data_IF_730945649840
#
_entry.id   IF_730945649840
#
_cell.length_a   1.000
_cell.length_b   1.000
_cell.length_c   1.000
_cell.angle_alpha   90.00
_cell.angle_beta   90.00
_cell.angle_gamma   90.00
#
_symmetry.space_group_name_H-M   'P 1'
#
loop_
_entity.id
_entity.type
_entity.pdbx_description
1 polymer ?
#
# COMPACT_ATOMS: atom_id res chain seq x y z
N UNK A 1 13.95 14.40 15.32
CA UNK A 1 13.59 13.32 15.00
C UNK A 1 14.44 12.07 14.76
N UNK A 2 15.38 11.50 16.21
CA UNK A 2 16.64 10.79 16.15
C UNK A 2 16.43 9.15 15.17
N UNK A 3 17.29 9.17 14.37
CA UNK A 3 17.06 7.77 13.74
C UNK A 3 16.90 6.44 14.75
N UNK A 4 16.53 5.36 14.62
CA UNK A 4 16.80 4.21 15.93
C UNK A 4 18.13 3.42 15.41
N UNK A 5 18.56 3.25 16.90
CA UNK A 5 19.64 1.95 16.81
C UNK A 5 18.81 0.85 16.92
N UNK A 6 19.56 -0.70 16.98
CA UNK A 6 19.38 -1.88 17.09
C UNK A 6 18.64 -2.02 17.93
N UNK A 7 19.28 -1.55 18.98
CA UNK A 7 18.98 -1.58 20.67
C UNK A 7 17.95 -0.65 20.97
N UNK A 8 17.51 0.23 20.32
CA UNK A 8 16.13 0.89 20.59
C UNK A 8 14.86 0.11 20.11
N UNK A 9 15.56 -0.74 18.70
CA UNK A 9 14.18 -1.72 18.06
C UNK A 9 14.07 -2.43 19.06
N UNK A 10 15.14 -3.32 19.71
CA UNK A 10 14.72 -4.72 20.43
C UNK A 10 14.02 -4.16 22.07
N UNK A 11 14.19 -2.46 22.06
CA UNK A 11 13.79 -2.73 23.27
C UNK A 11 11.97 -1.48 22.87
N UNK A 12 11.88 -1.16 21.77
CA UNK A 12 10.51 -0.98 21.11
C UNK A 12 9.94 -2.38 20.72
N UNK A 13 10.51 -3.59 19.87
CA UNK A 13 9.56 -4.47 20.31
C UNK A 13 8.75 -5.08 21.48
N UNK A 14 9.68 -4.59 22.49
CA UNK A 14 9.36 -5.49 23.81
C UNK A 14 8.65 -4.44 24.14
N UNK A 15 8.16 -3.41 23.90
CA UNK A 15 7.29 -2.07 24.33
C UNK A 15 5.78 -2.19 24.36
N UNK A 16 4.96 -0.97 24.53
CA UNK A 16 4.25 -0.77 24.22
C UNK A 16 3.56 -0.81 22.43
N UNK A 17 2.68 -1.12 21.45
CA UNK A 17 1.91 -0.96 20.74
C UNK A 17 2.26 0.65 20.14
N UNK A 18 3.08 0.92 19.14
CA UNK A 18 3.03 1.65 18.62
C UNK A 18 3.75 1.95 16.83
N UNK A 19 4.07 3.28 16.44
CA UNK A 19 4.43 3.64 15.39
C UNK A 19 5.83 4.39 16.08
N UNK A 20 6.67 4.37 15.33
CA UNK A 20 8.33 4.51 15.83
C UNK A 20 9.45 5.12 14.51
N UNK A 21 9.67 6.47 14.68
CA UNK A 21 10.14 6.89 13.33
C UNK A 21 11.66 6.59 13.31
N UNK A 22 12.09 5.90 12.18
CA UNK A 22 13.77 6.16 12.22
C UNK A 22 14.02 7.33 11.22
N UNK A 23 13.49 8.05 10.33
CA UNK A 23 13.36 8.66 9.56
C UNK A 23 13.13 8.76 7.76
N UNK A 24 13.18 9.60 7.13
CA UNK A 24 13.18 9.48 5.62
C UNK A 24 11.98 8.66 5.13
N UNK A 25 10.56 8.84 6.28
CA UNK A 25 9.23 7.96 6.30
C UNK A 25 9.48 6.73 6.40
N UNK A 26 10.74 6.12 7.00
CA UNK A 26 10.54 4.76 7.79
C UNK A 26 10.04 5.00 9.14
N UNK A 27 9.19 3.62 9.50
CA UNK A 27 8.48 3.63 10.42
C UNK A 27 8.50 2.32 11.11
N UNK A 28 9.16 2.23 11.86
CA UNK A 28 8.76 0.49 12.97
C UNK A 28 7.52 0.48 13.13
N UNK A 29 6.13 -0.34 13.06
CA UNK A 29 5.59 -0.16 13.27
C UNK A 29 5.24 -1.58 13.99
N UNK A 30 4.83 -1.49 15.72
CA UNK A 30 4.41 -2.76 16.96
C UNK A 30 3.00 -2.51 17.06
N UNK A 31 2.54 -3.46 16.40
CA UNK A 31 0.75 -3.52 16.28
C UNK A 31 0.27 -4.25 17.42
N UNK A 32 -0.70 -3.59 18.18
CA UNK A 32 -1.19 -4.37 19.62
C UNK A 32 -1.47 -6.18 18.97
N UNK A 33 -1.78 -7.03 18.63
CA UNK A 33 -1.38 -7.99 18.20
C UNK A 33 -1.22 -8.30 16.74
N UNK A 34 -0.21 -9.35 16.41
CA UNK A 34 0.69 -9.54 15.59
C UNK A 34 1.98 -9.72 15.49
N UNK A 35 2.86 -9.39 14.25
CA UNK A 35 4.47 -9.35 14.32
C UNK A 35 4.37 -7.41 14.40
N UNK A 36 5.82 -7.43 14.60
CA UNK A 36 5.96 -6.19 14.04
C UNK A 36 6.53 -5.66 12.85
N UNK A 37 6.34 -5.14 12.14
CA UNK A 37 6.94 -4.82 10.73
C UNK A 37 7.37 -3.12 10.12
N UNK A 38 8.32 -3.24 9.20
CA UNK A 38 8.86 -2.06 8.69
C UNK A 38 7.72 -1.35 7.81
N UNK A 39 7.54 -0.32 8.06
CA UNK A 39 6.81 0.43 6.68
C UNK A 39 7.23 2.10 6.68
N UNK A 40 6.88 1.92 5.37
CA UNK A 40 7.31 3.50 4.50
C UNK A 40 6.13 4.38 4.49
N UNK A 41 6.19 5.80 4.47
CA UNK A 41 5.40 6.27 5.27
C UNK A 41 5.77 7.71 3.41
N UNK A 42 5.13 7.83 2.64
CA UNK A 42 4.92 8.81 1.55
C UNK A 42 3.87 9.39 0.94
N UNK A 43 3.83 10.51 0.22
CA UNK A 43 2.98 11.38 -0.45
C UNK A 43 2.78 10.71 -1.71
N UNK A 44 1.63 10.42 -2.45
CA UNK A 44 1.78 10.00 -3.91
C UNK A 44 -0.06 10.92 -4.27
N UNK A 45 0.62 11.90 -5.13
CA UNK A 45 -1.15 12.37 -5.88
C UNK A 45 -1.66 13.02 -4.78
N UNK A 46 -1.25 14.16 -4.01
CA UNK A 46 -1.73 14.84 -2.72
C UNK A 46 -1.78 13.86 -1.39
N UNK A 47 -1.77 12.69 -1.63
CA UNK A 47 -2.84 11.71 -0.55
C UNK A 47 -1.48 10.80 0.09
N UNK A 48 -1.54 11.30 1.14
CA UNK A 48 -0.73 10.16 2.58
C UNK A 48 -0.32 8.99 1.89
N UNK A 49 0.27 7.96 1.82
CA UNK A 49 0.52 6.42 1.89
C UNK A 49 0.76 6.17 2.95
N UNK A 50 0.61 4.54 3.14
CA UNK A 50 1.82 3.49 3.75
C UNK A 50 1.95 2.17 2.78
N UNK A 51 3.16 2.19 2.53
CA UNK A 51 3.26 0.52 2.29
C UNK A 51 4.20 -0.14 3.61
N UNK A 52 3.72 -1.39 3.66
CA UNK A 52 4.54 -1.86 4.22
C UNK A 52 6.04 -2.74 3.48
N UNK A 53 7.04 -2.61 4.22
CA UNK A 53 8.32 -3.33 3.52
C UNK A 53 8.84 -4.88 3.65
N UNK A 54 8.83 -5.09 4.90
CA UNK A 54 8.65 -6.03 5.35
C UNK A 54 8.32 -6.60 7.32
N UNK A 55 8.44 -7.55 7.61
CA UNK A 55 8.68 -8.25 8.84
C UNK A 55 9.79 -7.90 9.80
N UNK A 56 9.97 -7.48 10.93
CA UNK A 56 11.09 -7.03 11.68
C UNK A 56 11.95 -8.06 11.56
N UNK A 57 11.62 -9.51 11.59
CA UNK A 57 12.09 -10.83 11.98
C UNK A 57 12.74 -11.28 10.55
N UNK A 58 12.47 -10.73 9.26
CA UNK A 58 12.93 -11.33 7.87
C UNK A 58 13.81 -9.98 7.39
N UNK A 59 13.17 -8.86 8.28
CA UNK A 59 14.20 -7.40 7.37
C UNK A 59 15.05 -7.19 8.61
N UNK A 60 16.44 -6.75 8.75
CA UNK A 60 17.11 -6.11 9.66
C UNK A 60 16.90 -4.29 9.32
N UNK A 61 16.98 -3.58 10.21
CA UNK A 61 16.76 -2.21 10.32
C UNK A 61 18.10 -1.61 9.27
N UNK A 62 18.96 -1.76 8.84
CA UNK A 62 19.88 -1.75 7.99
C UNK A 62 19.19 -1.77 6.52
N UNK A 63 18.61 -3.25 6.51
CA UNK A 63 17.70 -3.59 5.16
C UNK A 63 16.83 -3.09 4.83
N UNK A 64 15.54 -2.79 5.88
CA UNK A 64 15.21 -1.53 6.24
C UNK A 64 14.92 0.00 5.49
N UNK A 65 16.03 0.01 5.85
CA UNK A 65 17.03 1.64 5.28
C UNK A 65 17.07 1.71 4.26
N UNK A 66 17.77 0.47 3.05
CA UNK A 66 17.98 0.70 1.78
C UNK A 66 17.10 -0.17 0.84
N UNK A 67 15.89 -0.46 1.73
CA UNK A 67 14.66 -1.06 0.90
C UNK A 67 13.64 0.50 0.81
N UNK A 68 13.17 0.89 2.12
CA UNK A 68 13.12 2.44 2.18
C UNK A 68 13.76 3.30 0.88
N UNK A 69 15.08 3.65 0.83
CA UNK A 69 15.54 4.51 -0.08
C UNK A 69 15.36 3.88 -1.45
N UNK A 70 15.54 2.49 -1.66
CA UNK A 70 14.87 2.11 -3.06
C UNK A 70 14.04 2.21 -3.35
N UNK A 71 12.70 1.78 -2.53
CA UNK A 71 11.33 2.45 -2.63
C UNK A 71 10.92 3.48 -3.52
N UNK A 72 11.59 4.59 -2.13
CA UNK A 72 11.61 6.03 -2.53
C UNK A 72 12.44 6.63 -3.53
N UNK A 73 12.85 5.98 -4.16
CA UNK A 73 13.55 6.33 -5.38
C UNK A 73 12.65 6.47 -6.62
N UNK A 74 12.29 4.98 -6.80
CA UNK A 74 10.85 4.43 -7.38
C UNK A 74 9.91 4.95 -7.53
N UNK A 75 9.43 5.45 -6.31
CA UNK A 75 8.19 6.61 -6.17
C UNK A 75 8.38 8.16 -6.67
N UNK A 76 9.72 8.52 -6.83
CA UNK A 76 10.07 9.80 -7.40
C UNK A 76 10.64 9.12 -8.65
N UNK A 77 11.20 8.28 -9.17
CA UNK A 77 10.80 7.75 -10.78
C UNK A 77 9.36 8.15 -11.31
N UNK A 78 8.24 8.13 -10.70
CA UNK A 78 7.21 7.94 -11.12
C UNK A 78 6.15 6.49 -11.07
N UNK A 79 7.55 5.56 -10.68
CA UNK A 79 6.58 4.15 -10.17
C UNK A 79 5.65 4.36 -9.05
N UNK A 80 4.72 4.28 -8.99
CA UNK A 80 4.19 4.16 -7.63
C UNK A 80 3.82 2.57 -7.55
N UNK A 81 4.26 1.35 -6.47
CA UNK A 81 4.49 0.36 -6.41
C UNK A 81 2.84 0.13 -5.97
N UNK A 82 1.92 1.04 -5.45
CA UNK A 82 0.28 0.52 -4.84
C UNK A 82 -0.60 0.60 -6.46
N UNK A 83 0.22 1.32 -7.63
CA UNK A 83 -0.57 1.21 -8.88
C UNK A 83 -0.19 0.02 -9.37
N UNK A 84 1.02 0.18 -9.50
CA UNK A 84 1.85 -1.45 -10.18
C UNK A 84 1.02 -2.56 -9.65
N UNK A 85 1.04 -2.87 -8.09
CA UNK A 85 0.56 -3.92 -7.57
C UNK A 85 -0.81 -3.84 -7.86
N UNK A 86 -1.51 -2.81 -8.22
CA UNK A 86 -3.47 -2.67 -8.48
C UNK A 86 -3.29 -3.29 -9.98
N UNK A 87 -2.58 -2.72 -11.38
CA UNK A 87 -2.58 -3.77 -12.49
C UNK A 87 -2.24 -4.60 -12.75
N UNK A 88 -0.89 -4.99 -11.35
CA UNK A 88 -1.18 -7.04 -11.85
C UNK A 88 -2.18 -7.54 -11.37
N UNK A 89 -3.16 -7.45 -10.45
CA UNK A 89 -4.90 -7.31 -10.01
C UNK A 89 -5.43 -7.71 -11.34
N UNK A 90 -5.88 -6.02 -12.04
CA UNK A 90 -6.72 -6.45 -12.96
C UNK A 90 -6.66 -6.59 -14.16
N UNK A 91 -5.07 -7.03 -14.35
CA UNK A 91 -4.77 -7.63 -16.06
C UNK A 91 -4.36 -6.26 -16.78
N UNK A 92 -4.10 -6.24 -18.12
CA UNK A 92 -4.20 -5.45 -19.19
C UNK A 92 -5.92 -5.47 -19.43
N UNK A 93 -6.17 -4.09 -19.76
CA UNK A 93 -7.69 -3.90 -19.96
C UNK A 93 -7.56 -2.61 -21.57
N UNK A 94 -7.37 -3.75 -22.53
CA UNK A 94 -7.08 -2.91 -24.13
C UNK A 94 -8.40 -2.27 -24.66
N UNK A 95 -9.72 -2.70 -23.91
CA UNK A 95 -10.49 -1.84 -24.86
C UNK A 95 -11.89 -1.03 -23.03
N UNK A 96 -12.49 0.27 -23.83
CA UNK A 96 -13.71 1.00 -23.10
C UNK A 96 -14.33 -0.14 -22.27
N UNK A 97 -14.45 -1.89 -22.95
CA UNK A 97 -15.63 -2.73 -22.59
C UNK A 97 -15.12 -3.20 -21.42
N UNK A 98 -13.55 -3.45 -22.16
CA UNK A 98 -12.95 -4.38 -20.80
C UNK A 98 -13.01 -3.11 -19.41
N UNK A 99 -12.53 -1.98 -19.44
CA UNK A 99 -13.07 -0.85 -18.54
C UNK A 99 -14.62 -1.16 -17.88
N UNK A 100 -14.89 -1.47 -18.32
CA UNK A 100 -16.71 -1.09 -18.18
C UNK A 100 -17.00 -2.57 -17.85
N UNK A 101 -16.36 -3.89 -17.84
CA UNK A 101 -16.99 -5.04 -17.37
C UNK A 101 -16.26 -4.91 -15.98
N UNK A 102 -15.14 -4.51 -15.57
CA UNK A 102 -14.12 -4.58 -14.23
C UNK A 102 -14.98 -3.57 -13.50
N UNK A 103 -15.15 -2.64 -14.24
CA UNK A 103 -15.97 -1.47 -13.10
C UNK A 103 -17.20 -2.07 -12.92
N UNK A 104 -18.23 -2.71 -13.83
CA UNK A 104 -19.92 -2.52 -13.85
C UNK A 104 -20.09 -3.93 -12.59
N UNK A 105 -19.40 -4.86 -12.54
CA UNK A 105 -19.46 -6.39 -11.61
C UNK A 105 -18.79 -5.59 -10.63
N UNK A 106 -18.29 -4.71 -9.57
CA UNK A 106 -17.79 -4.82 -8.59
C UNK A 106 -18.48 -3.30 -8.14
N UNK A 107 -19.17 -2.71 -9.39
CA UNK A 107 -19.90 -1.21 -8.58
C UNK A 107 -21.71 -1.47 -8.80
N UNK A 108 -22.44 -2.78 -9.52
CA UNK A 108 -23.57 -3.07 -9.89
C UNK A 108 -24.40 -2.68 -8.42
N UNK A 109 -23.99 -3.34 -7.19
CA UNK A 109 -24.50 -2.77 -6.13
C UNK A 109 -25.31 -1.71 -5.42
N UNK A 110 -24.01 -0.58 -5.86
CA UNK A 110 -24.18 0.55 -5.94
C UNK A 110 -24.75 1.65 -6.88
N UNK A 111 -25.20 1.08 -7.99
CA UNK A 111 -26.23 1.70 -9.05
C UNK A 111 -27.25 1.78 -8.25
N UNK A 112 -27.80 3.27 -8.71
CA UNK A 112 -29.24 3.52 -7.52
C UNK A 112 -30.69 2.71 -8.64
N UNK A 113 -30.35 1.89 -9.65
CA UNK A 113 -31.33 0.99 -10.73
C UNK A 113 -30.80 -0.03 -10.64
N UNK A 114 -29.86 -0.40 -10.17
CA UNK A 114 -29.45 -1.86 -10.33
C UNK A 114 -30.05 -3.19 -10.53
N UNK A 115 -31.43 -3.35 -10.28
CA UNK A 115 -32.33 -4.42 -10.07
C UNK A 115 -33.05 -3.92 -12.27
N UNK A 116 -32.58 -2.96 -12.69
CA UNK A 116 -33.28 -2.56 -14.12
C UNK A 116 -32.32 -3.78 -14.64
N UNK A 117 -33.21 -4.68 -15.61
CA UNK A 117 -32.88 -5.35 -16.51
C UNK A 117 -31.71 -4.76 -17.78
N UNK A 118 -30.40 -5.42 -18.03
CA UNK A 118 -29.92 -4.64 -19.18
C UNK A 118 -30.32 -4.23 -20.45
N UNK A 119 -31.17 -5.35 -20.96
CA UNK A 119 -31.67 -5.23 -22.44
C UNK A 119 -32.42 -3.96 -22.46
N UNK A 120 -32.77 -2.67 -21.03
CA UNK A 120 -33.42 -1.97 -21.65
C UNK A 120 -32.48 -0.94 -21.72
N UNK A 121 -31.24 -1.04 -21.92
CA UNK A 121 -29.85 -0.21 -22.32
C UNK A 121 -29.63 -0.51 -23.61
N UNK A 122 -29.89 -1.73 -24.41
CA UNK A 122 -29.22 -1.89 -25.69
C UNK A 122 -30.47 -1.77 -26.24
N UNK A 123 -30.75 -0.97 -27.30
CA UNK A 123 -31.79 -0.90 -28.34
C UNK A 123 -31.81 -1.67 -29.21
N UNK A 124 -31.94 -2.74 -29.34
CA UNK A 124 -32.21 -3.46 -30.30
C UNK A 124 -33.78 -2.65 -30.83
#
# INVERSE_FOLDING_TARGET
MSALTSKEVSAKLRGSPGHFADGNGLYLVVPSRGRAYWALRFTSNGKRKQMTLGKVDDLSLADARTEAALKMKQHREGLDPLIEKKRAIYGPMDTVDDLFTDWHEGNIKRLKHHHTPYRVYTKD
#
